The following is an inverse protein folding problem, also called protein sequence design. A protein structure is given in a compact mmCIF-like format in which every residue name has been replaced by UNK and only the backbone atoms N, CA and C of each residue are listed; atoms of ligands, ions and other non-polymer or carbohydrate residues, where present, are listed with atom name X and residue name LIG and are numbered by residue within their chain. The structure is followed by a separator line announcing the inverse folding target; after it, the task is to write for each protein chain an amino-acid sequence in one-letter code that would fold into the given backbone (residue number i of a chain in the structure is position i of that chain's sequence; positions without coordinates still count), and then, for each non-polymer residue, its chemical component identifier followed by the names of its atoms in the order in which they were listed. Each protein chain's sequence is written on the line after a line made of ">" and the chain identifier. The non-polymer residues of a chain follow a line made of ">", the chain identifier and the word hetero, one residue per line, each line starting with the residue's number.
data_IF_983132697392
#
_entry.id   IF_983132697392
#
_cell.length_a   1.000
_cell.length_b   1.000
_cell.length_c   1.000
_cell.angle_alpha   90.00
_cell.angle_beta   90.00
_cell.angle_gamma   90.00
#
_symmetry.space_group_name_H-M   'P 1'
#
loop_
_entity.id
_entity.type
_entity.pdbx_description
1 polymer ?
#
# COMPACT_ATOMS: atom_id res chain seq x y z
N UNK A 1 -33.99 -31.67 -30.17
CA UNK A 1 -34.28 -30.35 -29.87
C UNK A 1 -32.74 -30.06 -29.55
N UNK A 2 -32.36 -28.98 -29.60
CA UNK A 2 -31.02 -28.33 -29.88
C UNK A 2 -31.08 -27.47 -28.25
N UNK A 3 -30.30 -27.53 -27.21
CA UNK A 3 -30.38 -26.15 -26.41
C UNK A 3 -30.09 -25.58 -26.82
N UNK A 4 -30.46 -24.67 -26.71
CA UNK A 4 -29.98 -23.38 -27.21
C UNK A 4 -29.14 -22.43 -26.22
N UNK A 5 -27.97 -21.82 -26.68
CA UNK A 5 -27.09 -21.18 -26.15
C UNK A 5 -26.91 -20.23 -24.70
N UNK A 6 -26.89 -20.49 -23.63
CA UNK A 6 -27.73 -19.85 -22.92
C UNK A 6 -26.98 -18.36 -23.06
N UNK A 7 -28.04 -17.12 -22.88
CA UNK A 7 -27.13 -15.72 -23.46
C UNK A 7 -26.30 -15.13 -22.03
N UNK A 8 -26.76 -15.53 -21.24
CA UNK A 8 -25.47 -14.65 -20.03
C UNK A 8 -24.48 -16.13 -19.63
N UNK A 9 -23.54 -16.83 -20.80
CA UNK A 9 -22.67 -17.35 -20.52
C UNK A 9 -21.46 -15.86 -21.64
N UNK A 10 -20.86 -15.38 -20.98
CA UNK A 10 -19.45 -15.02 -21.96
C UNK A 10 -19.19 -15.69 -21.94
N UNK A 11 -18.29 -15.79 -23.35
CA UNK A 11 -17.30 -17.06 -24.05
C UNK A 11 -16.53 -16.63 -23.16
N UNK A 12 -15.93 -17.93 -22.61
CA UNK A 12 -14.67 -17.94 -21.20
C UNK A 12 -13.72 -16.83 -22.39
N UNK A 13 -13.33 -15.99 -20.89
CA UNK A 13 -12.03 -14.64 -21.72
C UNK A 13 -10.78 -16.07 -21.35
N UNK A 14 -10.15 -15.41 -22.10
CA UNK A 14 -8.51 -16.30 -22.40
C UNK A 14 -8.05 -16.60 -20.63
N UNK A 15 -7.60 -17.66 -20.27
CA UNK A 15 -6.68 -17.84 -19.62
C UNK A 15 -5.60 -17.16 -19.43
N UNK A 16 -5.46 -15.60 -18.73
CA UNK A 16 -3.63 -15.26 -18.44
C UNK A 16 -2.38 -16.57 -18.87
N UNK A 17 -1.82 -15.93 -19.52
CA UNK A 17 -0.77 -16.81 -19.51
C UNK A 17 -0.11 -16.97 -18.13
N UNK A 18 0.64 -18.60 -18.28
CA UNK A 18 1.13 -19.00 -16.55
C UNK A 18 1.87 -18.15 -16.27
N UNK A 19 3.37 -17.19 -16.92
CA UNK A 19 3.94 -16.77 -16.92
C UNK A 19 3.54 -15.30 -16.02
N UNK A 20 2.33 -15.04 -16.26
CA UNK A 20 1.58 -13.76 -15.56
C UNK A 20 0.96 -14.81 -13.38
N UNK A 21 1.56 -15.65 -13.47
CA UNK A 21 0.97 -16.35 -12.44
C UNK A 21 2.17 -16.98 -11.36
N UNK A 22 2.42 -16.27 -10.21
CA UNK A 22 2.79 -16.78 -9.23
C UNK A 22 2.37 -16.99 -7.63
N UNK A 23 3.12 -17.92 -6.67
CA UNK A 23 2.52 -17.57 -5.29
C UNK A 23 3.02 -16.44 -5.03
N UNK A 24 2.03 -15.42 -4.57
CA UNK A 24 3.16 -13.94 -3.94
C UNK A 24 4.05 -14.68 -2.21
N UNK A 25 3.35 -16.10 -1.71
CA UNK A 25 3.84 -16.39 -0.19
C UNK A 25 5.20 -16.87 -0.86
N UNK A 26 5.86 -17.52 -1.72
CA UNK A 26 6.57 -18.46 -2.24
C UNK A 26 7.77 -17.77 -2.06
N UNK A 27 8.99 -18.18 -1.01
CA UNK A 27 10.27 -17.53 -0.85
C UNK A 27 10.44 -16.63 0.37
N UNK A 28 8.91 -16.91 1.16
CA UNK A 28 9.02 -15.57 2.53
C UNK A 28 9.10 -17.08 3.72
N UNK A 29 9.58 -16.15 4.58
CA UNK A 29 9.75 -16.52 5.83
C UNK A 29 8.41 -17.45 6.32
N UNK A 30 8.37 -18.25 6.26
CA UNK A 30 6.65 -18.92 7.26
C UNK A 30 6.42 -18.15 8.57
N UNK A 31 5.17 -17.73 8.80
CA UNK A 31 4.75 -16.82 10.10
C UNK A 31 5.67 -17.45 10.94
N UNK A 32 5.83 -18.85 11.16
CA UNK A 32 6.23 -18.58 12.48
C UNK A 32 7.70 -18.03 12.64
N UNK A 33 8.08 -18.18 11.51
CA UNK A 33 9.80 -17.96 11.27
C UNK A 33 9.89 -16.15 12.18
N UNK A 34 9.15 -15.38 11.35
CA UNK A 34 8.95 -13.78 11.72
C UNK A 34 8.99 -13.39 13.06
N UNK A 35 9.81 -12.43 13.51
CA UNK A 35 10.46 -12.14 14.65
C UNK A 35 11.11 -10.96 14.70
N UNK A 36 12.00 -10.16 15.74
CA UNK A 36 13.03 -9.44 15.62
C UNK A 36 14.14 -10.47 14.71
N UNK A 37 15.11 -9.30 14.43
CA UNK A 37 16.31 -9.33 13.13
C UNK A 37 17.29 -10.14 14.09
N UNK A 38 17.41 -11.49 13.32
CA UNK A 38 18.98 -12.06 13.75
C UNK A 38 19.73 -11.41 14.03
N UNK A 39 21.41 -11.78 14.74
CA UNK A 39 22.71 -11.02 15.11
C UNK A 39 23.06 -10.89 13.66
N UNK A 40 23.33 -12.34 12.95
CA UNK A 40 23.55 -12.11 11.90
C UNK A 40 22.98 -11.58 10.49
N UNK A 41 22.28 -11.13 10.66
CA UNK A 41 21.38 -10.34 9.53
C UNK A 41 22.06 -8.87 8.92
N UNK A 42 21.78 -8.08 8.22
CA UNK A 42 22.08 -6.83 7.77
C UNK A 42 21.43 -5.69 8.79
N UNK A 43 21.82 -4.76 9.27
CA UNK A 43 21.22 -3.87 9.98
C UNK A 43 20.01 -3.36 9.39
N UNK A 44 18.91 -3.22 10.27
CA UNK A 44 17.52 -2.17 9.56
C UNK A 44 18.25 -0.58 8.92
N UNK A 45 17.48 -0.76 7.69
CA UNK A 45 17.68 0.51 6.58
C UNK A 45 18.95 0.03 5.26
N UNK A 46 19.64 -1.63 5.94
CA UNK A 46 20.44 -2.10 4.48
C UNK A 46 19.51 -2.15 3.79
N UNK A 47 19.49 -1.60 1.88
CA UNK A 47 19.05 -1.75 1.00
C UNK A 47 19.69 -2.63 0.12
N UNK A 48 19.70 -3.74 -0.24
CA UNK A 48 20.25 -4.52 -1.29
C UNK A 48 19.59 -4.58 -2.34
N UNK A 49 20.30 -3.90 -3.73
CA UNK A 49 19.33 -3.67 -4.97
C UNK A 49 19.92 -5.72 -5.45
N UNK A 50 19.11 -6.49 -5.97
CA UNK A 50 18.88 -7.72 -6.15
C UNK A 50 19.15 -7.69 -7.76
N UNK A 51 18.44 -6.94 -8.34
CA UNK A 51 18.19 -6.80 -9.75
C UNK A 51 17.73 -5.60 -10.34
N UNK A 52 17.77 -5.28 -11.83
CA UNK A 52 17.42 -3.76 -12.38
C UNK A 52 17.18 -3.85 -13.44
N UNK A 53 15.98 -3.42 -14.08
CA UNK A 53 15.25 -3.82 -15.55
C UNK A 53 16.03 -2.98 -16.34
N UNK A 54 16.68 -3.46 -17.72
CA UNK A 54 17.46 -2.36 -18.46
C UNK A 54 16.68 -1.21 -19.16
N UNK A 55 15.26 -1.52 -19.39
CA UNK A 55 14.99 -0.85 -20.10
C UNK A 55 14.09 -0.03 -19.71
N UNK A 56 13.67 0.31 -18.42
CA UNK A 56 12.82 1.15 -17.23
C UNK A 56 13.83 1.20 -16.02
N UNK A 57 13.14 2.00 -15.12
CA UNK A 57 13.58 2.22 -13.41
C UNK A 57 13.10 0.87 -12.23
N UNK A 58 12.76 0.01 -12.99
CA UNK A 58 11.87 -0.97 -12.65
C UNK A 58 13.63 -1.72 -11.78
N UNK A 59 13.13 -1.99 -10.45
CA UNK A 59 13.92 -2.62 -9.35
C UNK A 59 13.89 -3.57 -8.92
N UNK A 60 14.38 -5.01 -8.41
CA UNK A 60 14.20 -5.80 -7.30
C UNK A 60 15.25 -5.46 -6.13
N UNK A 61 14.60 -5.10 -5.00
CA UNK A 61 15.54 -5.00 -3.60
C UNK A 61 14.85 -5.95 -2.50
N UNK A 62 15.64 -5.75 -1.38
CA UNK A 62 15.74 -6.41 -0.15
C UNK A 62 15.92 -5.15 0.63
N UNK A 63 14.90 -4.68 1.51
CA UNK A 63 14.99 -3.87 2.75
C UNK A 63 15.48 -4.55 4.19
N UNK A 64 16.31 -4.47 4.89
CA UNK A 64 16.59 -4.57 5.62
C UNK A 64 15.00 -4.18 7.07
N UNK A 65 14.70 -4.72 7.71
CA UNK A 65 13.98 -4.25 9.03
C UNK A 65 14.33 -5.15 10.52
N UNK A 66 13.80 -4.37 11.42
CA UNK A 66 13.86 -4.74 12.88
C UNK A 66 13.54 -6.38 12.86
N UNK A 67 12.20 -6.36 12.46
CA UNK A 67 11.56 -7.84 12.49
C UNK A 67 12.05 -8.30 10.91
N UNK A 68 12.70 -7.82 10.14
CA UNK A 68 13.30 -8.94 9.09
C UNK A 68 13.16 -8.57 7.70
N UNK A 69 13.57 -9.22 6.78
CA UNK A 69 13.43 -8.52 5.23
C UNK A 69 12.20 -7.81 4.56
N UNK A 70 12.16 -7.27 4.08
CA UNK A 70 11.14 -7.04 2.63
C UNK A 70 11.88 -6.82 1.54
N UNK A 71 11.10 -8.17 0.53
CA UNK A 71 10.99 -8.07 -0.46
C UNK A 71 10.33 -7.18 -1.81
N UNK A 72 11.30 -6.20 -2.48
CA UNK A 72 10.73 -5.35 -3.39
C UNK A 72 11.08 -5.49 -4.59
N UNK A 73 9.53 -4.79 -4.99
CA UNK A 73 8.61 -3.90 -4.84
C UNK A 73 7.56 -5.04 -3.93
N UNK A 74 6.90 -4.42 -2.77
CA UNK A 74 5.77 -4.79 -2.29
C UNK A 74 4.44 -4.14 -2.06
N UNK A 75 3.49 -4.42 -1.87
CA UNK A 75 2.37 -3.84 -1.41
C UNK A 75 2.54 -3.99 0.24
N UNK A 76 1.59 -3.23 0.92
CA UNK A 76 1.34 -3.28 2.45
C UNK A 76 -0.06 -3.24 2.57
N UNK A 77 -0.46 -3.91 2.88
CA UNK A 77 -2.07 -3.92 3.29
C UNK A 77 -2.51 -2.79 4.61
N UNK A 78 -3.62 -2.49 4.83
CA UNK A 78 -3.98 -1.22 5.56
C UNK A 78 -4.56 -1.77 6.66
N UNK A 79 -3.78 -1.79 8.08
CA UNK A 79 -4.71 -1.67 9.24
C UNK A 79 -4.77 -0.78 9.51
N UNK A 80 -5.61 -0.02 9.87
CA UNK A 80 -5.91 1.50 10.93
C UNK A 80 -5.66 1.58 12.20
N UNK A 81 -6.21 0.77 12.59
CA UNK A 81 -6.39 0.01 14.00
C UNK A 81 -5.59 -1.12 14.33
N UNK A 82 -4.18 -1.09 13.70
CA UNK A 82 -3.27 -2.16 14.39
C UNK A 82 -4.46 -3.92 13.98
N UNK A 83 -5.28 -3.73 12.70
CA UNK A 83 -6.35 -5.16 12.31
C UNK A 83 -6.05 -4.59 10.19
N UNK A 84 -6.02 -5.60 10.08
CA UNK A 84 -6.60 -5.73 8.67
C UNK A 84 -7.64 -5.63 8.29
N UNK A 85 -8.78 -5.23 8.40
CA UNK A 85 -10.17 -5.53 9.04
C UNK A 85 -10.81 -7.04 8.25
N UNK A 86 -11.00 -7.98 9.45
CA UNK A 86 -11.95 -8.98 9.03
C UNK A 86 -10.44 -10.27 8.94
N UNK A 87 -9.27 -10.22 8.75
CA UNK A 87 -7.95 -11.43 8.48
C UNK A 87 -7.15 -11.08 9.56
N UNK A 88 -6.63 -12.47 9.82
CA UNK A 88 -5.60 -12.79 10.84
C UNK A 88 -4.43 -12.16 10.47
N UNK A 89 -3.44 -12.22 10.96
CA UNK A 89 -1.85 -12.20 10.81
C UNK A 89 -1.75 -13.39 10.17
N UNK A 90 -1.96 -14.54 10.36
CA UNK A 90 -1.55 -15.65 9.95
C UNK A 90 -1.69 -15.73 8.73
N UNK A 91 -3.48 -15.37 7.92
CA UNK A 91 -3.74 -15.17 6.59
C UNK A 91 -3.30 -14.21 5.74
N UNK A 92 -2.80 -13.40 6.53
CA UNK A 92 -2.19 -12.21 5.76
C UNK A 92 -0.86 -12.25 5.12
N UNK A 93 0.06 -13.46 5.98
CA UNK A 93 0.93 -14.12 5.44
C UNK A 93 1.29 -15.27 4.33
N UNK A 94 0.32 -15.65 4.76
CA UNK A 94 -0.44 -17.12 3.79
C UNK A 94 -0.86 -16.26 2.49
N UNK A 95 -1.72 -14.85 2.41
CA UNK A 95 -1.88 -14.55 1.05
C UNK A 95 -0.60 -13.73 0.57
N UNK A 96 0.15 -13.77 1.15
CA UNK A 96 2.02 -12.63 0.69
C UNK A 96 2.37 -11.57 1.32
N UNK A 97 1.37 -11.34 2.60
CA UNK A 97 1.37 -9.86 3.08
C UNK A 97 3.32 -10.05 3.59
N UNK A 98 3.88 -9.19 3.23
CA UNK A 98 5.22 -9.38 4.10
C UNK A 98 5.33 -8.04 5.41
N UNK A 99 5.05 -7.04 4.96
CA UNK A 99 4.76 -5.91 6.05
C UNK A 99 3.71 -5.01 5.84
N UNK A 100 3.28 -4.37 7.24
CA UNK A 100 1.84 -4.35 7.00
C UNK A 100 1.88 -2.74 7.39
N UNK A 101 0.90 -2.01 6.96
CA UNK A 101 0.51 -0.65 7.23
C UNK A 101 -0.11 -0.24 8.62
N UNK A 102 0.15 0.75 9.36
CA UNK A 102 -1.25 1.24 10.11
C UNK A 102 -1.05 2.66 10.48
N UNK A 103 -1.69 2.73 11.28
CA UNK A 103 -2.26 4.39 11.46
C UNK A 103 -1.86 4.94 12.61
N UNK A 104 -0.49 6.20 12.58
CA UNK A 104 -0.39 6.33 13.90
C UNK A 104 -1.21 7.37 14.26
N UNK A 105 -2.29 7.99 13.25
CA UNK A 105 -3.12 8.59 13.93
C UNK A 105 -3.83 8.34 14.71
N UNK A 106 -4.54 7.17 14.49
CA UNK A 106 -5.87 6.30 15.02
C UNK A 106 -5.21 5.81 16.70
N UNK A 107 -4.13 5.04 16.39
CA UNK A 107 -3.68 4.35 17.44
C UNK A 107 -3.07 5.02 18.86
N UNK A 108 -2.84 6.63 18.10
CA UNK A 108 -2.46 7.62 18.99
C UNK A 108 -3.74 8.57 19.95
N UNK A 109 -5.23 8.24 19.43
CA UNK A 109 -6.17 8.55 19.63
C UNK A 109 -6.59 7.45 20.57
N UNK A 110 -6.88 5.92 19.94
CA UNK A 110 -7.55 4.65 20.73
C UNK A 110 -6.18 3.97 20.38
N UNK A 111 -5.80 3.22 21.21
CA UNK A 111 -6.26 3.08 22.59
C UNK A 111 -5.05 4.12 23.34
N UNK A 112 -4.08 4.70 22.18
CA UNK A 112 -3.19 5.58 22.85
C UNK A 112 -1.93 5.35 22.40
N UNK A 113 -0.81 6.01 22.34
CA UNK A 113 0.68 5.28 21.61
C UNK A 113 1.13 5.02 22.90
N UNK A 114 0.80 5.07 24.39
CA UNK A 114 1.31 4.73 25.79
C UNK A 114 0.88 3.31 26.01
N UNK A 115 -0.48 2.98 25.62
CA UNK A 115 -0.73 1.89 26.01
C UNK A 115 -0.40 0.37 24.70
N UNK A 116 -0.02 1.13 23.49
CA UNK A 116 0.48 0.18 22.44
C UNK A 116 1.86 -0.38 23.42
N UNK A 117 2.82 0.82 23.75
CA UNK A 117 4.02 0.65 24.23
C UNK A 117 3.97 -0.70 25.39
N UNK A 118 3.05 -0.45 26.56
CA UNK A 118 2.80 -1.30 27.77
C UNK A 118 2.65 -2.42 27.40
N UNK A 119 1.86 -2.58 25.64
CA UNK A 119 2.01 -4.27 25.59
C UNK A 119 2.99 -4.71 24.73
N UNK A 120 4.60 -4.00 24.69
CA UNK A 120 5.10 -4.40 23.94
C UNK A 120 5.18 -3.89 22.45
N UNK A 121 4.39 -2.95 22.34
CA UNK A 121 4.56 -2.17 20.89
C UNK A 121 3.77 -2.83 20.05
N UNK A 122 3.52 -2.06 18.62
CA UNK A 122 2.67 -2.60 17.77
C UNK A 122 2.95 -3.97 16.99
N UNK A 123 3.57 -4.80 17.18
CA UNK A 123 4.08 -5.92 16.48
C UNK A 123 3.51 -7.22 17.88
N UNK A 124 3.75 -7.05 19.13
CA UNK A 124 2.79 -7.65 20.25
C UNK A 124 1.23 -7.36 20.58
N UNK A 125 1.05 -5.79 19.99
CA UNK A 125 -0.41 -5.65 20.16
C UNK A 125 -1.18 -6.03 19.10
N UNK A 126 -0.77 -6.64 17.91
CA UNK A 126 -1.37 -7.16 16.69
C UNK A 126 -1.06 -8.36 16.44
N UNK A 127 -0.39 -9.22 17.04
CA UNK A 127 0.65 -10.12 17.14
C UNK A 127 0.92 -9.75 15.37
N UNK A 128 1.33 -9.38 14.94
CA UNK A 128 2.16 -9.69 13.88
C UNK A 128 3.64 -9.26 14.20
N UNK A 129 4.33 -10.42 13.82
CA UNK A 129 5.67 -10.61 14.11
C UNK A 129 6.47 -10.32 13.32
N UNK A 130 6.17 -9.97 11.68
CA UNK A 130 6.86 -8.74 10.51
C UNK A 130 6.99 -7.70 10.69
N UNK A 131 7.90 -7.19 10.04
CA UNK A 131 7.69 -6.04 9.94
C UNK A 131 6.58 -5.02 9.59
N UNK A 132 5.98 -3.96 9.96
CA UNK A 132 5.21 -3.09 10.36
C UNK A 132 5.79 -1.36 10.28
N UNK A 133 5.07 -0.55 9.41
CA UNK A 133 5.43 0.42 9.18
C UNK A 133 3.79 1.27 9.36
N UNK A 134 4.25 2.53 10.33
CA UNK A 134 2.99 3.61 10.58
C UNK A 134 3.16 5.21 9.15
N UNK A 135 1.92 5.47 9.29
CA UNK A 135 2.05 6.79 8.87
C UNK A 135 1.92 7.85 9.56
N UNK A 136 2.59 9.49 9.13
CA UNK A 136 2.27 10.04 10.07
C UNK A 136 0.96 10.81 10.87
N UNK A 137 -0.14 10.14 9.91
CA UNK A 137 -1.67 10.74 10.41
C UNK A 137 -1.83 12.00 9.99
N UNK A 138 -1.12 12.71 9.25
CA UNK A 138 -1.10 13.75 8.58
C UNK A 138 -2.34 14.00 7.45
N UNK A 139 -2.57 13.22 6.83
CA UNK A 139 -3.57 12.70 5.62
C UNK A 139 -4.55 12.72 6.25
N UNK A 140 -4.91 12.38 7.31
CA UNK A 140 -5.98 11.83 8.34
C UNK A 140 -6.63 13.39 8.83
N UNK A 141 -5.68 14.18 9.52
CA UNK A 141 -5.56 15.51 10.12
C UNK A 141 -6.36 16.61 8.96
N UNK A 142 -5.51 16.47 7.40
CA UNK A 142 -5.61 17.27 6.62
C UNK A 142 -7.33 16.97 5.55
N UNK A 143 -7.30 15.81 5.96
CA UNK A 143 -8.60 15.55 5.28
C UNK A 143 -10.15 15.91 6.33
N UNK A 144 -9.58 16.39 7.37
CA UNK A 144 -10.99 16.75 8.32
C UNK A 144 -10.82 18.80 8.01
N UNK A 145 -10.58 19.23 7.23
CA UNK A 145 -10.21 20.72 6.71
C UNK A 145 -11.17 21.51 7.56
N UNK A 146 -12.53 21.32 8.22
CA UNK A 146 -13.44 22.16 8.68
C UNK A 146 -13.06 22.84 10.54
N UNK A 147 -11.72 21.56 11.06
CA UNK A 147 -11.48 21.67 12.17
C UNK A 147 -10.27 21.83 12.40
N UNK A 148 -9.60 22.43 11.55
CA UNK A 148 -7.89 22.22 11.84
C UNK A 148 -7.45 23.85 11.86
N UNK A 149 -6.63 24.25 12.39
CA UNK A 149 -5.79 25.63 11.97
C UNK A 149 -4.12 24.80 11.90
N UNK A 150 -3.52 25.45 11.09
CA UNK A 150 -2.23 25.02 10.01
C UNK A 150 -0.99 26.03 10.75
N UNK A 151 0.05 25.92 11.41
CA UNK A 151 1.24 26.67 11.70
C UNK A 151 2.28 25.96 11.16
N UNK A 152 3.04 26.92 11.23
CA UNK A 152 5.02 26.52 11.08
C UNK A 152 5.53 25.56 12.08
N UNK A 153 4.80 25.23 13.41
CA UNK A 153 5.23 24.09 13.98
C UNK A 153 4.47 23.36 14.50
N UNK A 154 3.29 23.01 13.50
CA UNK A 154 2.21 21.85 13.26
C UNK A 154 0.64 22.64 13.14
N UNK A 155 0.12 20.95 13.53
CA UNK A 155 -1.59 21.27 13.23
C UNK A 155 -2.54 21.13 14.11
N UNK A 156 -3.13 22.33 14.66
CA UNK A 156 -4.13 22.22 15.73
C UNK A 156 -5.44 21.81 15.15
N UNK A 157 -6.18 20.75 15.84
CA UNK A 157 -7.06 20.14 15.25
C UNK A 157 -8.38 19.49 16.36
N UNK A 158 -9.51 19.23 15.87
CA UNK A 158 -10.46 18.59 16.86
C UNK A 158 -10.23 16.75 16.28
N UNK A 159 -10.24 15.89 17.46
CA UNK A 159 -10.11 14.48 16.88
C UNK A 159 -11.66 14.40 16.57
N UNK A 160 -11.74 12.84 15.50
CA UNK A 160 -12.92 12.88 14.80
C UNK A 160 -13.92 11.92 15.80
N UNK A 161 -13.04 10.93 17.54
CA UNK A 161 -13.67 10.21 18.02
C UNK A 161 -14.82 11.11 18.88
N UNK A 162 -14.29 12.28 19.29
CA UNK A 162 -15.06 13.23 20.71
C UNK A 162 -14.92 14.14 20.28
N UNK A 163 -14.30 15.02 19.34
CA UNK A 163 -14.36 16.43 19.36
C UNK A 163 -13.30 17.32 19.89
N UNK A 164 -12.26 16.20 21.13
CA UNK A 164 -11.56 16.58 22.00
C UNK A 164 -9.81 17.76 21.37
N UNK A 165 -9.83 19.21 21.81
CA UNK A 165 -8.73 19.30 21.02
C UNK A 165 -7.56 19.02 20.78
N UNK A 166 -6.48 18.71 20.16
CA UNK A 166 -5.16 18.01 19.76
C UNK A 166 -4.31 18.35 19.26
N UNK A 167 -3.14 18.65 19.22
CA UNK A 167 -2.27 19.18 18.15
C UNK A 167 -1.41 18.43 18.01
N UNK A 168 -0.71 18.05 16.91
CA UNK A 168 0.63 17.02 16.32
C UNK A 168 1.61 18.00 15.59
N UNK A 169 2.82 18.02 15.94
CA UNK A 169 3.82 18.60 15.68
C UNK A 169 4.88 17.69 15.36
N UNK A 170 5.98 18.19 13.94
CA UNK A 170 7.17 16.83 14.34
C UNK A 170 7.13 16.22 15.33
N UNK A 171 7.51 16.77 16.50
CA UNK A 171 8.13 16.16 17.35
C UNK A 171 7.53 14.93 18.37
N UNK A 172 6.17 15.47 18.53
CA UNK A 172 4.99 14.45 19.02
C UNK A 172 4.70 13.36 17.81
N UNK A 173 4.70 13.91 16.29
CA UNK A 173 4.82 12.63 15.82
C UNK A 173 5.71 11.60 16.22
N UNK A 174 7.06 11.53 16.20
CA UNK A 174 7.95 10.71 16.46
C UNK A 174 7.90 10.30 17.97
N UNK A 175 7.23 11.12 18.88
CA UNK A 175 7.17 10.92 20.42
C UNK A 175 5.99 9.19 19.96
N UNK A 176 5.20 9.18 19.70
CA UNK A 176 4.20 8.63 18.95
C UNK A 176 4.53 7.47 18.46
N UNK A 177 5.14 7.83 16.99
CA UNK A 177 5.66 6.62 16.72
C UNK A 177 7.09 5.83 17.46
N UNK A 178 7.70 6.49 18.41
CA UNK A 178 8.72 6.13 19.45
C UNK A 178 7.99 4.77 20.13
N UNK A 179 6.66 5.30 20.83
CA UNK A 179 5.63 4.96 21.74
C UNK A 179 5.24 3.53 20.74
N UNK A 180 4.50 3.29 19.59
CA UNK A 180 3.57 2.53 18.89
C UNK A 180 4.83 1.39 18.57
N UNK A 181 6.10 1.66 18.06
CA UNK A 181 7.20 0.62 17.88
C UNK A 181 7.25 0.43 16.38
N UNK A 182 6.52 0.99 15.55
CA UNK A 182 6.69 0.34 14.13
C UNK A 182 8.45 0.18 13.26
N UNK A 183 8.62 -0.53 12.51
CA UNK A 183 10.25 -0.85 11.99
C UNK A 183 10.26 0.40 11.20
N UNK A 184 9.45 1.34 10.34
CA UNK A 184 9.45 1.78 9.64
C UNK A 184 8.32 3.21 10.11
N UNK A 185 8.88 4.61 10.59
CA UNK A 185 8.09 5.85 10.59
C UNK A 185 8.02 6.36 9.63
N UNK A 186 6.69 7.57 9.64
CA UNK A 186 6.82 8.76 8.58
C UNK A 186 6.52 9.86 9.28
N UNK A 187 7.75 10.67 8.79
CA UNK A 187 7.73 11.90 9.16
C UNK A 187 6.01 12.49 9.30
N UNK A 188 5.40 13.95 9.97
CA UNK A 188 4.59 14.74 9.48
C UNK A 188 4.80 15.17 8.44
N UNK A 189 4.07 15.66 7.42
CA UNK A 189 4.15 16.03 6.02
C UNK A 189 2.55 17.16 6.16
N UNK A 190 2.74 18.30 5.25
CA UNK A 190 1.82 18.72 4.66
C UNK A 190 0.92 18.50 3.46
N UNK A 191 0.23 17.43 3.66
CA UNK A 191 -0.46 17.15 2.09
C UNK A 191 -1.46 18.10 1.52
N UNK A 192 -1.61 18.72 0.56
CA UNK A 192 -2.65 20.15 0.19
C UNK A 192 -3.49 19.19 -0.87
N UNK A 193 -4.71 19.10 -0.97
CA UNK A 193 -5.70 18.32 -2.12
C UNK A 193 -4.92 18.74 -3.52
N UNK A 194 -5.60 17.74 -4.32
CA UNK A 194 -5.17 17.60 -5.94
C UNK A 194 -5.53 18.50 -6.14
N UNK A 195 -6.73 19.30 -6.20
CA UNK A 195 -6.78 20.46 -6.80
C UNK A 195 -6.10 22.31 -6.54
N UNK A 196 -5.23 21.90 -5.40
CA UNK A 196 -5.06 23.42 -4.52
C UNK A 196 -3.96 23.53 -5.84
N UNK A 197 -3.87 24.88 -6.03
CA UNK A 197 -2.83 26.09 -7.06
C UNK A 197 -1.81 25.52 -6.63
N UNK A 198 -0.65 26.36 -7.70
CA UNK A 198 0.81 26.10 -7.40
C UNK A 198 1.25 26.82 -6.17
N UNK A 199 0.62 28.04 -5.68
CA UNK A 199 0.55 28.71 -5.06
C UNK A 199 0.69 27.62 -3.09
N UNK A 200 -0.83 27.48 -2.70
CA UNK A 200 -0.63 26.31 -1.96
C UNK A 200 0.21 25.21 -1.74
N UNK A 201 0.56 24.34 -2.68
CA UNK A 201 1.20 23.38 -3.31
C UNK A 201 2.26 23.63 -2.96
N UNK A 202 3.34 25.17 -2.89
CA UNK A 202 4.41 25.83 -2.03
C UNK A 202 4.44 26.19 -1.11
N UNK A 203 3.13 26.55 0.01
CA UNK A 203 3.57 26.58 0.77
C UNK A 203 3.00 25.21 2.03
N UNK A 204 2.18 24.59 1.05
CA UNK A 204 2.49 22.90 1.72
C UNK A 204 4.01 22.62 1.54
N UNK A 205 4.60 22.41 0.29
CA UNK A 205 6.17 21.95 0.67
C UNK A 205 6.83 22.41 1.36
N UNK A 206 6.96 24.09 1.25
CA UNK A 206 7.69 25.09 2.07
C UNK A 206 7.80 24.21 3.51
N UNK A 207 6.11 24.36 4.32
CA UNK A 207 5.86 23.60 5.85
C UNK A 207 6.47 22.33 5.60
N UNK A 208 5.62 21.55 4.72
CA UNK A 208 6.68 20.09 4.75
C UNK A 208 8.35 19.64 4.95
N UNK A 209 9.03 21.04 4.40
CA UNK A 209 10.70 20.87 4.28
C UNK A 209 11.05 21.43 5.66
N UNK A 210 10.38 22.12 6.47
CA UNK A 210 10.47 22.57 7.98
C UNK A 210 10.41 21.76 8.88
N UNK A 211 9.31 21.15 8.61
CA UNK A 211 9.19 19.94 9.36
C UNK A 211 10.02 18.52 9.60
N UNK A 212 10.43 18.30 8.35
CA UNK A 212 11.31 17.38 7.82
C UNK A 212 12.26 17.98 8.28
N UNK A 213 12.81 18.54 7.84
CA UNK A 213 14.61 19.21 8.85
C UNK A 213 14.25 19.34 10.86
N UNK A 214 13.08 19.53 11.11
CA UNK A 214 12.77 18.99 12.22
C UNK A 214 13.12 17.56 13.12
N UNK A 215 11.96 17.37 12.12
CA UNK A 215 12.00 15.61 12.10
C UNK A 215 13.18 14.92 11.79
N UNK A 216 14.33 15.51 11.03
CA UNK A 216 15.63 14.67 10.99
C UNK A 216 16.30 15.17 12.03
N UNK A 217 16.46 16.17 12.44
CA UNK A 217 17.26 16.80 13.81
C UNK A 217 16.96 16.20 15.26
N UNK A 218 15.72 15.65 15.17
CA UNK A 218 15.15 14.75 16.65
C UNK A 218 15.12 13.48 16.55
N UNK A 219 15.13 12.52 15.47
CA UNK A 219 14.37 11.20 15.12
C UNK A 219 15.74 10.60 16.00
N UNK A 220 16.96 11.22 15.91
CA UNK A 220 18.08 10.22 16.65
C UNK A 220 17.91 9.89 18.50
N UNK A 221 17.39 11.06 18.81
CA UNK A 221 16.88 11.72 20.29
C UNK A 221 15.68 10.25 20.73
N UNK A 222 14.51 10.22 19.54
CA UNK A 222 13.62 9.97 20.00
C UNK A 222 12.97 8.30 19.72
N UNK A 223 13.90 8.47 18.43
CA UNK A 223 13.45 6.73 17.72
C UNK A 223 13.87 5.80 18.28
N UNK A 224 14.09 4.97 18.24
CA UNK A 224 15.17 3.34 18.83
C UNK A 224 15.99 3.22 17.48
N UNK A 225 17.08 3.11 17.80
CA UNK A 225 17.90 2.60 16.95
C UNK A 225 17.69 1.85 15.66
N UNK A 226 16.83 0.95 15.86
CA UNK A 226 16.32 0.33 15.00
C UNK A 226 15.42 0.29 14.32
N UNK A 227 14.34 1.20 14.44
CA UNK A 227 13.44 2.12 14.13
C UNK A 227 13.68 3.03 12.52
N UNK A 228 13.55 2.49 11.22
CA UNK A 228 13.64 3.45 10.15
C UNK A 228 12.90 5.17 10.20
N UNK A 229 13.34 6.16 9.92
CA UNK A 229 12.08 7.34 9.53
C UNK A 229 12.66 7.78 8.20
N UNK A 230 11.14 7.44 7.48
CA UNK A 230 10.90 7.94 6.04
C UNK A 230 10.49 9.40 5.54
N UNK A 231 11.22 10.38 4.83
CA UNK A 231 11.01 11.26 4.41
C UNK A 231 10.01 11.61 3.33
N UNK A 232 9.26 12.78 3.35
CA UNK A 232 8.01 12.64 2.57
C UNK A 232 7.77 13.53 1.24
N UNK A 233 8.38 13.04 -0.14
CA UNK A 233 8.48 14.54 -0.65
C UNK A 233 7.03 14.65 -1.17
N UNK A 234 6.71 16.29 -1.46
CA UNK A 234 5.28 17.14 -1.56
C UNK A 234 5.61 17.98 -3.03
N UNK A 235 4.79 18.27 -3.05
CA UNK A 235 4.80 19.24 -4.70
C UNK A 235 3.72 18.99 -5.60
N UNK A 236 2.46 18.35 -5.17
CA UNK A 236 1.69 17.99 -6.37
C UNK A 236 2.08 17.02 -7.95
N UNK A 237 1.66 17.66 -8.61
CA UNK A 237 1.50 17.18 -10.14
C UNK A 237 2.60 18.18 -10.16
N UNK A 238 3.27 19.26 -9.95
CA UNK A 238 4.54 19.95 -10.59
C UNK A 238 5.51 19.58 -10.45
N UNK A 239 6.36 19.43 -11.50
CA UNK A 239 7.43 18.32 -11.47
C UNK A 239 8.35 19.06 -11.06
N UNK A 240 8.39 20.63 -11.35
CA UNK A 240 9.67 21.78 -10.61
C UNK A 240 9.62 21.55 -8.79
N UNK A 241 8.50 21.77 -8.52
CA UNK A 241 8.39 21.81 -7.44
C UNK A 241 8.89 20.96 -6.77
N UNK A 242 8.10 19.19 -7.13
CA UNK A 242 9.01 18.07 -7.07
C UNK A 242 10.05 18.07 -6.82
N UNK A 243 11.09 18.26 -7.81
CA UNK A 243 12.75 17.97 -7.47
C UNK A 243 13.15 18.61 -6.91
N UNK A 244 12.81 20.05 -6.54
CA UNK A 244 12.98 21.26 -5.44
C UNK A 244 12.72 20.62 -4.57
N UNK A 245 12.22 20.09 -3.96
CA UNK A 245 11.62 19.35 -3.05
C UNK A 245 12.32 18.01 -2.70
N UNK A 246 12.77 17.36 -3.54
CA UNK A 246 13.39 15.88 -3.65
C UNK A 246 15.07 16.61 -3.46
N UNK A 247 15.32 17.26 -3.69
CA UNK A 247 16.83 17.96 -3.41
C UNK A 247 16.82 18.61 -2.31
N UNK A 248 15.63 19.18 -1.87
CA UNK A 248 16.21 19.83 -0.58
C UNK A 248 16.05 19.04 0.62
N UNK A 249 15.27 17.62 0.93
CA UNK A 249 15.41 16.11 1.68
C UNK A 249 16.51 15.55 1.88
N UNK A 250 16.73 15.30 0.17
CA UNK A 250 18.01 14.19 -0.12
C UNK A 250 19.17 14.05 0.75
N UNK A 251 19.43 15.58 1.33
CA UNK A 251 20.72 15.67 2.32
C UNK A 251 20.33 15.73 3.69
N UNK A 252 18.83 15.64 3.89
CA UNK A 252 18.60 14.99 5.21
C UNK A 252 19.18 13.52 6.03
N UNK A 253 19.14 13.06 7.08
CA UNK A 253 19.41 11.79 7.65
C UNK A 253 18.09 11.10 7.65
N UNK A 254 17.59 10.92 6.55
CA UNK A 254 16.03 9.84 6.43
C UNK A 254 16.94 8.29 5.97
N UNK A 255 16.21 7.46 6.23
CA UNK A 255 16.44 6.28 5.80
C UNK A 255 15.39 5.67 4.21
N UNK A 256 14.94 6.19 4.30
CA UNK A 256 14.09 6.34 2.62
C UNK A 256 13.28 7.80 2.65
N UNK A 257 12.72 7.24 1.10
CA UNK A 257 11.79 8.67 0.96
C UNK A 257 10.64 8.05 0.28
N UNK A 258 9.16 8.40 0.45
CA UNK A 258 8.20 8.41 -0.41
C UNK A 258 7.73 9.75 -0.89
N UNK A 259 7.12 9.22 -1.73
CA UNK A 259 6.29 10.28 -2.80
C UNK A 259 4.87 10.67 -1.84
N UNK A 260 4.72 11.64 -1.56
CA UNK A 260 3.31 11.98 -0.81
C UNK A 260 2.71 12.91 -1.36
N UNK A 261 1.16 12.77 -1.69
CA UNK A 261 -0.04 14.07 -2.19
C UNK A 261 0.28 13.85 -3.55
N UNK A 262 0.27 12.65 -4.12
CA UNK A 262 -0.91 11.55 -5.46
C UNK A 262 -1.57 11.00 -4.74
N UNK A 263 -2.77 10.81 -5.91
CA UNK A 263 -3.85 10.06 -5.47
C UNK A 263 -4.92 10.71 -4.51
N UNK A 264 -4.62 11.88 -4.60
CA UNK A 264 -5.46 13.25 -3.85
C UNK A 264 -6.48 13.43 -4.66
N UNK A 265 -6.98 13.72 -5.78
CA UNK A 265 -8.13 13.77 -6.54
C UNK A 265 -7.43 14.84 -8.07
N UNK A 266 -6.04 14.53 -8.36
CA UNK A 266 -5.77 14.87 -9.53
C UNK A 266 -5.64 13.92 -10.80
N UNK A 267 -5.65 13.95 -11.87
CA UNK A 267 -5.82 13.24 -12.98
C UNK A 267 -4.88 12.40 -13.13
N UNK A 268 -5.29 11.05 -13.65
CA UNK A 268 -4.44 9.45 -13.24
C UNK A 268 -3.42 10.21 -14.22
N UNK A 269 -3.21 10.21 -15.04
CA UNK A 269 -2.26 10.39 -16.28
C UNK A 269 -1.24 11.65 -15.35
N UNK A 270 -1.72 12.17 -15.48
CA UNK A 270 -0.72 13.24 -14.45
C UNK A 270 0.30 12.85 -12.90
N UNK A 271 -0.66 11.76 -12.46
CA UNK A 271 -0.08 11.49 -11.37
C UNK A 271 1.15 10.43 -11.71
N UNK A 272 0.80 9.80 -12.90
CA UNK A 272 1.47 8.25 -13.56
C UNK A 272 3.22 9.50 -14.25
N UNK A 273 2.49 10.38 -14.85
CA UNK A 273 3.71 11.23 -15.58
C UNK A 273 4.60 11.31 -14.28
N UNK A 274 4.34 11.95 -12.91
CA UNK A 274 4.68 12.23 -12.04
C UNK A 274 6.15 11.29 -11.17
N UNK A 275 5.23 9.98 -11.16
CA UNK A 275 5.78 9.12 -10.89
C UNK A 275 7.01 8.92 -11.81
N UNK A 276 6.89 8.88 -12.93
CA UNK A 276 8.02 8.24 -14.31
C UNK A 276 9.01 9.16 -14.50
N UNK A 277 8.68 10.61 -14.02
CA UNK A 277 9.83 12.01 -13.83
C UNK A 277 9.77 12.20 -12.48
N UNK A 278 9.49 11.74 -11.48
CA UNK A 278 10.28 11.97 -10.22
C UNK A 278 10.98 10.40 -9.56
N UNK A 279 10.38 9.18 -9.30
CA UNK A 279 10.49 8.37 -8.29
C UNK A 279 12.05 7.88 -9.10
N UNK A 280 12.59 8.05 -10.45
CA UNK A 280 14.05 7.65 -10.58
C UNK A 280 15.14 8.79 -9.78
N UNK A 281 14.73 10.18 -9.97
CA UNK A 281 15.79 10.79 -9.36
C UNK A 281 15.86 10.17 -7.59
N UNK A 282 15.11 9.75 -6.92
CA UNK A 282 14.99 9.60 -5.43
C UNK A 282 16.48 8.57 -5.69
N UNK A 283 17.20 9.03 -4.19
CA UNK A 283 18.45 8.04 -3.84
C UNK A 283 18.19 6.95 -4.11
N UNK A 284 19.31 6.67 -5.30
CA UNK A 284 19.33 4.82 -5.33
C UNK A 284 19.48 3.50 -4.35
N UNK A 285 20.48 4.35 -3.24
CA UNK A 285 20.61 3.49 -2.24
C UNK A 285 19.51 3.72 -1.35
N UNK A 286 18.53 3.95 -1.34
CA UNK A 286 17.12 3.89 -0.47
C UNK A 286 16.26 3.71 -0.63
N UNK A 287 15.24 3.21 0.01
CA UNK A 287 13.70 2.76 -0.31
C UNK A 287 12.96 3.40 -0.85
N UNK A 288 12.15 3.24 -1.80
CA UNK A 288 11.33 4.56 -2.26
C UNK A 288 9.90 3.75 -2.18
N UNK A 289 8.70 4.61 -1.40
CA UNK A 289 7.74 4.45 -1.16
C UNK A 289 7.00 5.06 -1.99
N UNK A 290 5.57 4.83 -2.72
CA UNK A 290 4.33 5.82 -2.95
C UNK A 290 3.18 5.61 -2.58
N UNK A 291 2.67 6.36 -1.84
CA UNK A 291 1.93 6.44 -0.49
C UNK A 291 0.75 6.51 -1.16
N UNK A 292 -0.78 5.83 -0.66
CA UNK A 292 -1.84 5.26 -0.83
C UNK A 292 -2.64 5.43 -2.29
N UNK A 293 -1.76 4.91 -3.79
CA UNK A 293 -1.80 4.02 -4.53
C UNK A 293 -1.95 3.00 -4.69
N UNK A 294 -3.11 2.04 -5.63
CA UNK A 294 -3.12 1.26 -5.61
C UNK A 294 -4.31 0.45 -6.53
N UNK A 295 -4.21 1.10 -7.64
CA UNK A 295 -5.06 0.09 -8.94
C UNK A 295 -4.03 -0.35 -9.46
N UNK A 296 -4.42 -1.95 -9.70
CA UNK A 296 -3.07 -2.92 -10.42
C UNK A 296 -2.90 -1.63 -11.74
N UNK A 297 -3.10 -0.66 -12.50
CA UNK A 297 -2.80 0.29 -13.73
C UNK A 297 -1.39 0.83 -12.96
N UNK A 298 -1.96 1.51 -11.65
CA UNK A 298 -0.78 2.96 -10.78
C UNK A 298 0.20 1.38 -10.53
N UNK A 299 0.03 0.75 -9.77
CA UNK A 299 1.35 -0.63 -9.52
C UNK A 299 2.44 -0.43 -10.69
N UNK A 300 1.50 -0.91 -11.76
CA UNK A 300 2.12 -1.01 -12.83
C UNK A 300 3.30 -0.22 -13.61
N UNK A 301 2.45 0.75 -13.37
CA UNK A 301 3.18 2.39 -13.80
C UNK A 301 4.24 2.84 -12.71
N UNK A 302 4.13 2.71 -11.80
CA UNK A 302 5.00 2.60 -10.38
C UNK A 302 6.01 2.01 -10.26
N UNK A 303 6.16 0.92 -10.36
CA UNK A 303 6.88 -0.45 -10.61
C UNK A 303 8.04 -0.21 -11.55
N UNK A 304 7.37 0.14 -12.55
CA UNK A 304 8.21 0.74 -14.37
C UNK A 304 8.86 2.13 -13.67
N UNK A 305 8.72 3.13 -13.11
CA UNK A 305 9.07 4.13 -12.61
C UNK A 305 10.15 3.85 -11.35
N UNK A 306 10.23 2.71 -10.70
CA UNK A 306 11.43 2.29 -9.65
C UNK A 306 11.18 2.85 -8.46
N UNK A 307 9.81 2.57 -8.24
CA UNK A 307 8.96 2.73 -6.75
C UNK A 307 9.08 1.19 -6.11
N UNK A 308 9.70 1.23 -4.82
CA UNK A 308 9.70 -0.24 -4.14
C UNK A 308 8.56 -0.99 -3.02
N UNK A 309 7.68 0.34 -2.46
CA UNK A 309 6.77 -0.02 -1.45
C UNK A 309 5.69 0.72 -1.96
N UNK A 310 3.86 0.13 -1.59
CA UNK A 310 2.83 0.52 -2.23
C UNK A 310 1.97 0.72 -0.72
N UNK A 311 1.16 1.31 -0.84
CA UNK A 311 -0.04 0.85 0.18
C UNK A 311 -1.34 1.33 -0.39
N UNK A 312 -2.27 0.82 -0.35
CA UNK A 312 -3.87 1.18 -0.52
C UNK A 312 -5.05 0.31 0.44
N UNK A 313 -5.91 1.11 0.84
CA UNK A 313 -7.26 0.15 1.07
C UNK A 313 -7.97 0.05 0.09
N UNK A 314 -7.69 -0.22 -1.14
CA UNK A 314 -8.38 -0.77 -2.56
C UNK A 314 -8.54 -2.34 -1.67
N UNK A 315 -8.06 -3.19 -1.71
CA UNK A 315 -8.28 -4.70 -1.25
C UNK A 315 -9.45 -4.62 -0.47
N UNK A 316 -9.26 -4.36 0.57
CA UNK A 316 -10.26 -4.71 1.67
C UNK A 316 -11.45 -3.64 1.94
N UNK A 317 -10.88 -2.60 0.91
CA UNK A 317 -12.43 -1.56 1.06
C UNK A 317 -13.52 -2.29 -0.08
N UNK A 318 -12.82 -2.52 -1.49
CA UNK A 318 -13.58 -2.78 -2.35
C UNK A 318 -14.05 -4.40 -1.66
N UNK A 319 -13.40 -5.02 -1.50
CA UNK A 319 -14.11 -6.36 -0.92
C UNK A 319 -15.25 -6.51 -0.03
N UNK A 320 -15.04 -5.57 0.80
CA UNK A 320 -16.55 -5.21 1.96
C UNK A 320 -17.68 -4.58 1.33
N UNK A 321 -17.39 -4.10 0.18
CA UNK A 321 -18.43 -3.49 -0.60
C UNK A 321 -18.93 -4.53 -1.50
N UNK A 322 -18.39 -5.75 -1.56
CA UNK A 322 -19.13 -6.85 -2.39
C UNK A 322 -18.26 -6.64 -4.08
N UNK A 323 -17.19 -5.78 -4.01
CA UNK A 323 -16.52 -5.97 -4.88
C UNK A 323 -15.13 -6.89 -5.24
N UNK A 324 -15.07 -7.54 -6.15
CA UNK A 324 -13.57 -8.56 -6.20
C UNK A 324 -12.84 -8.45 -7.18
N UNK A 325 -11.71 -8.79 -7.10
CA UNK A 325 -10.59 -8.36 -8.00
C UNK A 325 -9.85 -9.59 -8.58
N UNK A 326 -9.93 -9.76 -9.97
CA UNK A 326 -8.59 -10.98 -10.40
C UNK A 326 -7.74 -10.17 -11.42
N UNK A 327 -7.29 -10.95 -11.68
CA UNK A 327 -6.89 -11.11 -13.44
C UNK A 327 -7.63 -11.16 -14.42
N UNK A 328 -8.82 -11.42 -14.31
CA UNK A 328 -10.09 -11.67 -15.26
C UNK A 328 -10.91 -10.42 -15.31
N UNK A 329 -10.45 -9.43 -14.29
CA UNK A 329 -11.41 -8.16 -14.64
C UNK A 329 -11.74 -8.20 -12.67
N UNK A 330 -12.50 -7.39 -12.51
CA UNK A 330 -13.42 -7.10 -11.39
C UNK A 330 -14.55 -7.16 -11.31
N UNK A 331 -15.33 -7.28 -10.15
CA UNK A 331 -17.25 -7.17 -10.54
C UNK A 331 -17.24 -7.45 -9.06
N UNK A 332 -18.89 -7.27 -8.96
CA UNK A 332 -19.36 -7.16 -7.84
C UNK A 332 -20.37 -8.73 -7.88
N UNK A 333 -19.46 -9.21 -6.42
CA UNK A 333 -20.78 -10.42 -6.31
C UNK A 333 -21.83 -10.04 -6.03
N UNK A 334 -22.70 -9.15 -5.64
CA UNK A 334 -23.92 -8.88 -5.43
C UNK A 334 -24.62 -9.37 -6.99
N UNK A 335 -24.09 -9.57 -8.01
CA UNK A 335 -24.68 -9.49 -9.08
C UNK A 335 -25.77 -10.75 -9.19
N UNK A 336 -26.92 -11.04 -9.53
CA UNK A 336 -27.92 -12.08 -9.93
C UNK A 336 -26.96 -13.22 -10.45
N UNK A 337 -26.24 -13.37 -11.77
CA UNK A 337 -25.30 -14.63 -12.27
C UNK A 337 -24.85 -15.11 -11.52
N UNK A 338 -23.98 -14.60 -10.31
CA UNK A 338 -23.24 -15.28 -9.57
C UNK A 338 -24.17 -16.26 -8.54
N UNK A 339 -25.34 -15.97 -8.67
CA UNK A 339 -26.31 -17.29 -8.03
C UNK A 339 -26.37 -18.86 -7.74
N UNK A 340 -25.82 -19.51 -8.98
CA UNK A 340 -25.57 -20.68 -9.41
C UNK A 340 -24.29 -20.78 -10.42
N UNK A 341 -23.39 -20.24 -10.08
CA UNK A 341 -21.95 -20.16 -10.65
C UNK A 341 -20.85 -20.54 -9.44
N UNK A 342 -20.78 -21.85 -9.15
CA UNK A 342 -20.03 -22.94 -8.77
C UNK A 342 -18.61 -22.54 -8.93
N UNK A 343 -18.07 -21.88 -9.67
CA UNK A 343 -16.41 -21.80 -10.35
C UNK A 343 -15.87 -20.59 -9.17
N UNK A 344 -14.41 -20.72 -9.08
CA UNK A 344 -13.99 -19.72 -7.68
C UNK A 344 -13.64 -18.48 -8.34
N UNK A 345 -13.32 -17.60 -7.57
CA UNK A 345 -13.44 -15.89 -7.95
C UNK A 345 -12.91 -16.06 -9.12
N UNK A 346 -11.61 -16.35 -9.46
CA UNK A 346 -10.50 -16.68 -10.46
C UNK A 346 -9.98 -18.04 -10.57
N UNK A 347 -10.41 -18.77 -11.62
CA UNK A 347 -10.06 -20.21 -12.07
C UNK A 347 -8.59 -20.46 -11.44
N UNK A 348 -7.59 -19.36 -12.35
CA UNK A 348 -6.21 -19.71 -12.36
C UNK A 348 -5.58 -18.85 -10.69
N UNK A 349 -6.27 -18.80 -9.84
CA UNK A 349 -5.92 -18.11 -8.56
C UNK A 349 -5.50 -19.27 -7.42
N UNK A 350 -4.21 -19.38 -7.16
CA UNK A 350 -4.28 -20.46 -5.99
C UNK A 350 -4.17 -19.50 -4.61
N UNK A 351 -4.90 -18.96 -4.38
CA UNK A 351 -5.35 -18.43 -2.99
C UNK A 351 -5.95 -19.33 -2.19
N UNK A 352 -6.24 -19.32 -0.74
CA UNK A 352 -6.94 -20.12 0.00
C UNK A 352 -8.44 -20.57 -0.13
N UNK A 353 -9.07 -18.88 -1.06
CA UNK A 353 -10.39 -18.44 -0.80
C UNK A 353 -10.66 -19.16 -2.40
N UNK A 354 -10.16 -18.97 -3.68
CA UNK A 354 -10.57 -19.85 -4.22
C UNK A 354 -10.37 -21.17 -4.84
N UNK A 355 -9.03 -21.89 -4.08
CA UNK A 355 -9.11 -23.37 -3.85
C UNK A 355 -10.19 -23.95 -3.00
N UNK A 356 -11.15 -23.11 -2.65
CA UNK A 356 -11.85 -23.63 -1.44
C UNK A 356 -13.75 -23.36 -1.66
N UNK A 357 -14.16 -21.98 -2.33
CA UNK A 357 -15.14 -21.47 -1.80
C UNK A 357 -15.74 -21.08 -3.34
N UNK A 358 -16.87 -20.66 -3.93
CA UNK A 358 -17.51 -20.34 -4.91
C UNK A 358 -18.23 -19.00 -5.24
N UNK A 359 -17.92 -18.95 -6.13
CA UNK A 359 -18.55 -17.40 -6.18
C UNK A 359 -20.48 -17.16 -5.95
N UNK A 360 -20.69 -18.73 -5.76
CA UNK A 360 -22.28 -18.96 -5.42
C UNK A 360 -22.33 -18.83 -3.92
N UNK A 361 -21.01 -19.64 -3.43
CA UNK A 361 -21.22 -19.02 -1.82
C UNK A 361 -20.91 -17.99 -1.30
N UNK A 362 -19.55 -17.30 -2.03
CA UNK A 362 -19.61 -16.06 -1.62
C UNK A 362 -20.46 -15.03 -1.78
N UNK A 363 -21.49 -15.30 -2.36
CA UNK A 363 -22.44 -14.47 -3.12
C UNK A 363 -23.76 -14.66 -1.77
N UNK A 364 -24.09 -15.31 -2.12
CA UNK A 364 -24.59 -15.82 -0.59
C UNK A 364 -24.24 -15.26 0.62
N UNK A 365 -23.06 -15.79 1.52
CA UNK A 365 -22.53 -14.59 2.45
C UNK A 365 -22.57 -13.24 1.98
N UNK A 366 -22.28 -12.69 1.27
CA UNK A 366 -22.68 -11.35 1.40
C UNK A 366 -23.51 -10.70 1.24
N UNK A 367 -24.61 -11.56 0.19
CA UNK A 367 -26.18 -10.84 0.45
C UNK A 367 -26.43 -10.85 1.83
N UNK A 368 -26.42 -11.94 2.61
CA UNK A 368 -26.40 -11.90 3.87
C UNK A 368 -26.00 -11.51 4.83
N UNK A 369 -25.31 -10.21 4.55
CA UNK A 369 -24.09 -9.55 5.09
C UNK A 369 -23.47 -10.42 6.24
N UNK A 370 -23.03 -11.61 6.31
CA UNK A 370 -22.43 -12.38 6.77
C UNK A 370 -20.73 -12.12 7.03
N UNK A 371 -20.32 -11.79 8.36
CA UNK A 371 -18.83 -11.39 8.24
C UNK A 371 -17.88 -12.11 7.70
N UNK A 372 -17.78 -13.76 7.76
CA UNK A 372 -17.27 -14.52 6.69
C UNK A 372 -16.81 -14.00 5.47
N UNK A 373 -18.00 -13.44 4.62
CA UNK A 373 -17.59 -13.02 3.28
C UNK A 373 -16.52 -11.54 3.09
N UNK A 374 -16.81 -10.88 4.32
CA UNK A 374 -15.83 -9.83 4.73
C UNK A 374 -13.94 -10.33 4.67
N UNK A 375 -13.78 -11.45 5.60
CA UNK A 375 -13.13 -12.19 5.46
C UNK A 375 -12.19 -12.77 4.37
N UNK A 376 -13.31 -13.84 3.67
CA UNK A 376 -12.75 -14.08 2.30
C UNK A 376 -12.51 -13.68 0.89
N UNK A 377 -13.66 -12.52 1.16
CA UNK A 377 -13.43 -11.25 0.10
C UNK A 377 -11.90 -10.42 0.09
N UNK A 378 -11.59 -10.39 1.18
CA UNK A 378 -10.43 -9.38 1.72
C UNK A 378 -9.15 -10.15 1.58
N UNK A 379 -9.04 -11.54 1.74
CA UNK A 379 -7.88 -12.27 1.63
C UNK A 379 -7.53 -12.63 0.46
N UNK A 380 -8.89 -12.63 -0.60
CA UNK A 380 -8.60 -13.19 -2.28
C UNK A 380 -8.24 -11.77 -2.89
N UNK A 381 -8.59 -10.45 -2.55
CA UNK A 381 -8.04 -9.15 -3.37
C UNK A 381 -6.84 -9.23 -2.84
N UNK A 382 -6.79 -9.24 -1.21
CA UNK A 382 -4.98 -8.87 -1.10
C UNK A 382 -4.31 -10.05 -2.12
N UNK A 383 -4.38 -11.19 -2.00
CA UNK A 383 -3.74 -12.22 -2.73
C UNK A 383 -3.38 -11.92 -3.94
N UNK A 384 -4.62 -11.05 -4.49
CA UNK A 384 -3.89 -10.61 -5.98
C UNK A 384 -3.43 -9.18 -5.93
N UNK A 385 -3.23 -8.75 -5.11
CA UNK A 385 -2.43 -7.31 -5.07
C UNK A 385 -0.99 -8.23 -5.02
N UNK A 386 -0.81 -8.80 -3.98
CA UNK A 386 0.53 -9.20 -3.66
C UNK A 386 0.84 -10.23 -4.90
N UNK A 387 0.31 -10.79 -5.49
CA UNK A 387 0.67 -11.76 -6.52
C UNK A 387 0.92 -10.87 -7.99
N UNK A 388 0.15 -9.72 -7.62
CA UNK A 388 0.42 -8.65 -9.31
C UNK A 388 1.59 -7.83 -8.85
N UNK A 389 2.47 -7.78 -7.37
CA UNK A 389 3.52 -7.42 -7.60
C UNK A 389 4.50 -8.13 -7.36
N UNK A 390 4.26 -9.30 -6.48
CA UNK A 390 5.55 -10.64 -6.82
C UNK A 390 5.80 -11.13 -8.26
N UNK A 391 4.92 -11.35 -9.39
CA UNK A 391 5.21 -11.38 -11.10
C UNK A 391 5.91 -10.34 -11.14
N UNK A 392 5.94 -8.92 -11.14
CA UNK A 392 6.93 -7.77 -11.35
C UNK A 392 8.01 -8.69 -10.75
N UNK A 393 8.27 -8.26 -9.82
CA UNK A 393 9.15 -8.87 -8.89
C UNK A 393 10.44 -9.89 -9.43
N UNK A 394 9.72 -10.24 -9.77
CA UNK A 394 10.31 -12.28 -10.17
C UNK A 394 10.84 -11.98 -11.90
N UNK A 395 9.89 -11.05 -12.41
CA UNK A 395 10.58 -10.64 -13.84
C UNK A 395 11.78 -9.72 -13.82
N UNK A 396 11.27 -8.82 -12.85
CA UNK A 396 12.77 -7.71 -12.99
C UNK A 396 13.88 -8.80 -12.65
N UNK A 397 13.79 -9.82 -11.72
CA UNK A 397 15.36 -10.58 -11.38
C UNK A 397 15.35 -11.95 -12.36
N UNK A 398 14.17 -12.05 -13.10
CA UNK A 398 14.85 -13.01 -14.22
C UNK A 398 15.02 -11.98 -15.68
N UNK A 399 15.07 -10.61 -15.47
CA UNK A 399 15.31 -9.87 -16.59
C UNK A 399 14.65 -10.17 -18.23
N UNK A 400 13.25 -10.73 -17.40
CA UNK A 400 11.87 -10.52 -18.35
C UNK A 400 10.76 -9.45 -18.42
N UNK A 401 11.32 -8.12 -17.52
CA UNK A 401 10.02 -7.96 -17.03
C UNK A 401 9.45 -6.94 -18.17
N UNK A 402 9.93 -6.58 -19.07
CA UNK A 402 9.73 -5.77 -20.12
C UNK A 402 8.52 -6.68 -21.15
N UNK A 403 8.43 -7.86 -21.13
CA UNK A 403 7.68 -8.87 -22.00
C UNK A 403 6.44 -9.14 -21.10
N UNK A 404 6.79 -9.37 -19.90
CA UNK A 404 5.73 -9.24 -18.42
C UNK A 404 5.06 -8.22 -18.29
N UNK A 405 5.40 -6.82 -18.37
CA UNK A 405 4.62 -5.99 -18.24
C UNK A 405 3.51 -5.50 -19.71
N UNK A 406 3.93 -5.76 -20.39
CA UNK A 406 3.37 -5.76 -21.43
C UNK A 406 1.86 -6.98 -21.64
N UNK A 407 2.60 -8.00 -20.66
CA UNK A 407 1.70 -8.78 -20.69
C UNK A 407 0.65 -8.58 -19.72
N UNK A 408 0.75 -7.63 -18.71
CA UNK A 408 -0.18 -7.37 -17.84
C UNK A 408 -0.57 -6.00 -17.90
N UNK A 409 0.10 -5.36 -19.14
CA UNK A 409 -0.71 -4.12 -19.71
C UNK A 409 -1.97 -4.74 -21.08
N UNK A 410 -2.17 -5.70 -21.63
CA UNK A 410 -2.99 -6.69 -22.21
C UNK A 410 -4.05 -6.91 -21.15
N UNK A 411 -4.07 -7.29 -20.49
CA UNK A 411 -4.84 -8.04 -18.90
C UNK A 411 -5.64 -6.79 -18.32
N UNK A 412 -4.76 -5.23 -18.02
CA UNK A 412 -5.30 -3.84 -18.03
C UNK A 412 -6.56 -3.57 -19.13
N UNK A 413 -6.04 -3.62 -20.59
CA UNK A 413 -6.43 -3.42 -21.52
C UNK A 413 -8.08 -3.99 -21.92
N UNK A 414 -7.56 -5.33 -21.58
CA UNK A 414 -8.99 -6.41 -22.21
C UNK A 414 -10.22 -5.69 -20.76
N UNK A 415 -10.17 -5.38 -19.81
CA UNK A 415 -10.74 -4.58 -18.58
C UNK A 415 -12.04 -3.86 -18.89
N UNK A 416 -11.55 -2.67 -20.17
CA UNK A 416 -11.72 -1.29 -20.30
C UNK A 416 -12.42 -1.35 -21.71
N UNK A 417 -12.21 -2.42 -22.17
CA UNK A 417 -13.48 -2.62 -23.37
C UNK A 417 -14.87 -3.10 -23.24
N UNK A 418 -15.91 -2.20 -24.00
CA UNK A 418 -16.92 -2.27 -24.17
C UNK A 418 -17.66 -3.44 -24.03
N UNK A 419 -18.03 -4.31 -22.87
CA UNK A 419 -18.37 -5.57 -22.89
C UNK A 419 -17.47 -6.14 -22.27
N UNK A 420 -17.18 -6.11 -21.66
CA UNK A 420 -16.53 -7.19 -20.63
C UNK A 420 -17.24 -6.17 -19.30
N UNK A 421 -17.23 -7.47 -18.78
CA UNK A 421 -18.32 -7.45 -17.53
C UNK A 421 -17.88 -6.31 -16.40
N UNK A 422 -16.38 -5.51 -17.08
CA UNK A 422 -15.96 -4.52 -15.78
C UNK A 422 -16.75 -3.21 -16.80
N UNK A 423 -16.88 -2.75 -18.26
CA UNK A 423 -17.36 -1.68 -18.87
C UNK A 423 -19.02 -1.03 -17.57
N UNK A 424 -19.52 -2.24 -17.41
CA UNK A 424 -20.81 -1.75 -16.91
C UNK A 424 -21.09 -1.20 -15.39
N UNK A 425 -20.00 -0.22 -14.91
CA UNK A 425 -20.21 0.09 -13.65
C UNK A 425 -19.08 0.94 -13.22
N UNK A 426 -19.32 1.95 -14.30
CA UNK A 426 -18.31 3.57 -13.76
C UNK A 426 -19.46 4.37 -13.44
#
# INVERSE_FOLDING_TARGET
>A
MAVGADPWHPSPMPEPEPELRCDPAEGLRPFAELGPRRADEPRPGSLEILAEDLASAARSCRLWTAHGPVETPCFMPVGTYGAVKGVLPEELRAVGSQIVLANAYHLSHRPGPERVREVGGIHAFMRWPGPALTDSGGYQVFSLRSLQKIDDSGVDYRTHFDGAPARMTPRSVLEAEAAIGPDICMILDHCPPGESDRAAVREAMDRTTRWAREAASLRREILHEDQLCFGIVQGGTDLDLRREHLESLAGLDFDGFALGGLSVGEPVPAMHATLEAIAPLMPRDKPRYVMGIGTAADLLAAIRAGVDMFDCVIPSRHARNGQLISFLGRFNIRNGRFRRDDRPVDPGCACPVCARFSRSYLRHLHVHNDPLYVRLATMHNLYFFHEWVAVQRRAIRRGDYAAVAAGLEKVLGARTQPGSAAAAEV
#
